data_IF_500374111969
#
_entry.id   IF_500374111969
#
_cell.length_a   1.000
_cell.length_b   1.000
_cell.length_c   1.000
_cell.angle_alpha   90.00
_cell.angle_beta   90.00
_cell.angle_gamma   90.00
#
_symmetry.space_group_name_H-M   'P 1'
#
loop_
_entity.id
_entity.type
_entity.pdbx_description
1 polymer ?
#
# COMPACT_ATOMS: atom_id res chain seq x y z
N UNK A 1 -30.32 58.48 -23.08
CA UNK A 1 -29.24 57.82 -22.18
C UNK A 1 -29.70 56.13 -21.46
N UNK A 2 -28.65 55.46 -21.56
CA UNK A 2 -27.68 54.36 -21.15
C UNK A 2 -28.61 54.22 -19.74
N UNK A 3 -27.82 52.74 -19.62
CA UNK A 3 -27.48 51.91 -20.46
C UNK A 3 -27.64 50.26 -19.46
N UNK A 4 -27.91 49.48 -20.20
CA UNK A 4 -27.87 48.06 -19.46
C UNK A 4 -26.59 46.88 -20.48
N UNK A 5 -25.45 46.63 -19.52
CA UNK A 5 -24.43 45.97 -19.85
C UNK A 5 -24.96 44.68 -19.19
N UNK A 6 -25.57 43.87 -20.10
CA UNK A 6 -25.18 42.54 -19.80
C UNK A 6 -23.91 42.04 -20.29
N UNK A 7 -23.23 41.77 -19.03
CA UNK A 7 -21.61 41.39 -19.24
C UNK A 7 -21.77 39.38 -19.33
N UNK A 8 -21.56 38.82 -20.89
CA UNK A 8 -21.71 37.49 -21.02
C UNK A 8 -20.18 36.92 -20.84
N UNK A 9 -20.61 36.15 -19.57
CA UNK A 9 -19.19 35.45 -19.00
C UNK A 9 -18.66 35.08 -19.85
N UNK A 10 -17.42 34.62 -20.68
CA UNK A 10 -16.74 34.01 -21.25
C UNK A 10 -16.63 32.43 -20.41
N UNK A 11 -17.10 31.63 -21.31
CA UNK A 11 -16.62 30.11 -21.05
C UNK A 11 -15.05 29.89 -21.54
N UNK A 12 -14.48 29.13 -20.40
CA UNK A 12 -13.21 28.93 -20.84
C UNK A 12 -12.84 27.65 -21.85
N UNK A 13 -11.84 28.30 -23.09
CA UNK A 13 -10.78 27.87 -24.37
C UNK A 13 -10.71 26.20 -24.16
N UNK A 14 -10.90 25.65 -25.21
CA UNK A 14 -10.88 24.52 -25.61
C UNK A 14 -9.17 24.40 -24.94
N UNK A 15 -8.18 25.20 -25.52
CA UNK A 15 -6.92 24.80 -25.47
C UNK A 15 -6.07 24.65 -24.74
N UNK A 16 -6.40 24.50 -23.39
CA UNK A 16 -5.92 24.29 -22.20
C UNK A 16 -6.13 23.27 -21.37
N UNK A 17 -7.13 22.28 -22.09
CA UNK A 17 -7.51 20.91 -21.82
C UNK A 17 -6.54 19.93 -22.29
N UNK A 18 -5.67 20.27 -23.10
CA UNK A 18 -4.82 19.54 -23.85
C UNK A 18 -3.32 19.28 -22.81
N UNK A 19 -2.78 20.26 -21.79
CA UNK A 19 -1.82 20.39 -21.79
C UNK A 19 -1.76 19.42 -20.37
N UNK A 20 -2.68 19.59 -19.55
CA UNK A 20 -2.88 18.91 -17.83
C UNK A 20 -3.02 17.81 -18.41
N UNK A 21 -4.00 16.76 -19.15
CA UNK A 21 -3.68 15.60 -19.01
C UNK A 21 -2.22 14.96 -19.68
N UNK A 22 -1.77 15.52 -19.97
CA UNK A 22 0.06 15.38 -20.31
C UNK A 22 0.97 15.36 -19.00
N UNK A 23 0.13 16.28 -17.74
CA UNK A 23 0.96 16.36 -16.51
C UNK A 23 0.70 15.34 -15.65
N UNK A 24 -0.35 14.76 -16.24
CA UNK A 24 -0.68 13.06 -15.00
C UNK A 24 0.42 12.37 -15.50
N UNK A 25 0.20 11.96 -17.21
CA UNK A 25 0.72 11.29 -17.61
C UNK A 25 2.63 11.33 -17.39
N UNK A 26 3.18 12.35 -17.33
CA UNK A 26 4.59 12.88 -16.87
C UNK A 26 4.83 12.99 -15.64
N UNK A 27 4.04 12.77 -14.96
CA UNK A 27 4.12 12.07 -13.66
C UNK A 27 4.14 10.97 -12.97
N UNK A 28 3.09 10.33 -13.84
CA UNK A 28 3.12 8.62 -14.19
C UNK A 28 4.18 8.14 -14.20
N UNK A 29 4.99 8.93 -15.33
CA UNK A 29 6.05 8.35 -16.54
C UNK A 29 7.40 8.33 -15.24
N UNK A 30 7.80 9.58 -14.51
CA UNK A 30 8.12 9.63 -13.33
C UNK A 30 8.20 8.64 -12.31
N UNK A 31 7.29 8.17 -11.89
CA UNK A 31 6.79 7.19 -10.92
C UNK A 31 7.51 5.65 -11.54
N UNK A 32 6.78 5.57 -12.53
CA UNK A 32 7.81 4.07 -13.08
C UNK A 32 8.83 3.73 -13.45
N UNK A 33 9.65 4.70 -13.87
CA UNK A 33 10.87 5.15 -13.91
C UNK A 33 12.20 4.75 -12.73
N UNK A 34 11.28 5.43 -11.05
CA UNK A 34 11.50 5.18 -10.16
C UNK A 34 11.15 3.71 -10.12
N UNK A 35 10.21 2.99 -10.19
CA UNK A 35 10.09 1.66 -9.82
C UNK A 35 11.00 1.38 -10.56
N UNK A 36 11.22 1.10 -11.77
CA UNK A 36 12.66 0.23 -12.57
C UNK A 36 13.76 0.66 -11.99
N UNK A 37 14.01 2.07 -11.32
CA UNK A 37 15.22 2.02 -11.10
C UNK A 37 15.76 1.28 -9.19
N UNK A 38 14.75 1.23 -8.79
CA UNK A 38 14.65 0.21 -7.73
C UNK A 38 15.23 -1.31 -7.60
N UNK A 39 16.22 -1.57 -8.36
CA UNK A 39 16.57 -2.94 -8.91
C UNK A 39 16.49 -3.77 -7.38
N UNK A 40 16.43 -4.99 -7.58
CA UNK A 40 15.64 -5.72 -8.60
C UNK A 40 13.91 -5.68 -8.14
N UNK A 41 13.42 -5.41 -9.26
CA UNK A 41 12.00 -4.99 -8.77
C UNK A 41 11.15 -6.24 -8.88
N UNK A 42 10.15 -6.46 -7.74
CA UNK A 42 10.00 -7.59 -6.79
C UNK A 42 8.06 -7.85 -7.53
N UNK A 43 8.42 -8.15 -8.41
CA UNK A 43 7.10 -8.51 -9.33
C UNK A 43 5.82 -9.09 -8.58
N UNK A 44 6.15 -10.44 -7.44
CA UNK A 44 5.23 -10.80 -6.76
C UNK A 44 4.35 -9.67 -5.76
N UNK A 45 5.45 -8.85 -5.03
CA UNK A 45 5.03 -7.89 -4.33
C UNK A 45 3.86 -6.89 -5.07
N UNK A 46 4.18 -6.90 -6.64
CA UNK A 46 2.94 -5.93 -6.86
C UNK A 46 1.59 -6.33 -7.12
N UNK A 47 1.84 -8.01 -7.88
CA UNK A 47 0.65 -8.81 -7.60
C UNK A 47 -0.04 -8.91 -6.65
N UNK A 48 0.85 -9.28 -5.66
CA UNK A 48 0.31 -9.33 -4.44
C UNK A 48 -0.67 -8.29 -3.61
N UNK A 49 -0.04 -6.37 -4.20
CA UNK A 49 -1.17 -5.34 -3.77
C UNK A 49 -2.05 -5.37 -4.77
N UNK A 50 -1.97 -5.63 -6.14
CA UNK A 50 -3.29 -5.64 -6.93
C UNK A 50 -4.28 -6.72 -6.48
N UNK A 51 -4.20 -8.54 -6.07
CA UNK A 51 -4.57 -9.18 -5.37
C UNK A 51 -5.54 -8.43 -3.94
N UNK A 52 -4.52 -7.93 -3.28
CA UNK A 52 -5.71 -7.09 -1.67
C UNK A 52 -6.73 -5.94 -2.27
N UNK A 53 -5.84 -4.88 -3.29
CA UNK A 53 -6.58 -3.96 -3.44
C UNK A 53 -7.65 -3.91 -4.45
N UNK A 54 -7.45 -4.71 -5.32
CA UNK A 54 -8.57 -4.67 -6.36
C UNK A 54 -9.34 -5.34 -6.40
N UNK A 55 -8.52 -6.68 -6.77
CA UNK A 55 -9.56 -8.11 -6.80
C UNK A 55 -9.69 -8.88 -5.54
N UNK A 56 -9.38 -8.89 -4.20
CA UNK A 56 -9.99 -9.28 -3.34
C UNK A 56 -11.71 -8.69 -2.82
N UNK A 57 -12.02 -7.55 -3.46
CA UNK A 57 -13.09 -6.62 -2.97
C UNK A 57 -14.12 -7.22 -4.10
N UNK A 58 -13.44 -8.03 -5.17
CA UNK A 58 -14.62 -8.31 -5.96
C UNK A 58 -14.57 -9.63 -7.00
N UNK A 59 -14.17 -10.48 -5.42
CA UNK A 59 -14.40 -12.21 -5.62
C UNK A 59 -13.66 -12.59 -5.34
N UNK A 60 -12.21 -11.82 -5.32
CA UNK A 60 -10.84 -12.40 -5.48
C UNK A 60 -10.53 -13.45 -6.04
N UNK A 61 -10.78 -13.47 -7.44
CA UNK A 61 -10.03 -14.27 -8.74
C UNK A 61 -9.98 -13.51 -9.62
N UNK A 62 -9.11 -13.87 -10.25
CA UNK A 62 -9.01 -12.80 -12.06
C UNK A 62 -7.93 -13.89 -12.83
N UNK A 63 -7.94 -13.41 -14.39
CA UNK A 63 -7.16 -14.14 -14.87
C UNK A 63 -5.74 -13.66 -15.30
N UNK A 64 -4.85 -14.70 -15.62
CA UNK A 64 -3.28 -14.37 -15.42
C UNK A 64 -3.44 -13.00 -16.95
N UNK A 65 -4.14 -13.49 -17.62
CA UNK A 65 -4.31 -12.61 -18.78
C UNK A 65 -4.32 -10.65 -18.10
N UNK A 66 -5.32 -10.28 -17.17
CA UNK A 66 -5.90 -8.74 -16.53
C UNK A 66 -4.62 -8.77 -16.01
N UNK A 67 -3.56 -9.25 -15.30
CA UNK A 67 -2.48 -9.71 -14.52
C UNK A 67 -1.33 -9.11 -15.38
N UNK A 68 -1.50 -9.81 -16.68
CA UNK A 68 -0.08 -9.71 -17.66
C UNK A 68 -0.58 -8.28 -18.42
N UNK A 69 -1.67 -8.08 -18.83
CA UNK A 69 -1.65 -6.60 -19.32
C UNK A 69 -1.62 -5.66 -18.42
N UNK A 70 -1.99 -5.32 -17.16
CA UNK A 70 -1.82 -4.75 -16.14
C UNK A 70 -0.14 -4.17 -15.70
N UNK A 71 0.55 -5.23 -15.43
CA UNK A 71 2.00 -4.86 -15.12
C UNK A 71 2.47 -4.75 -16.64
N UNK A 72 2.11 -4.95 -17.69
CA UNK A 72 2.87 -5.28 -19.25
C UNK A 72 2.69 -3.28 -19.30
N UNK A 73 1.63 -2.85 -19.12
CA UNK A 73 1.59 -1.03 -19.00
C UNK A 73 2.58 -0.64 -17.97
N UNK A 74 3.28 -1.68 -16.68
CA UNK A 74 4.25 -1.23 -16.30
C UNK A 74 5.81 -1.55 -16.34
N UNK A 75 5.82 -1.79 -17.90
CA UNK A 75 7.04 -2.54 -18.67
C UNK A 75 7.35 -3.68 -17.71
N UNK A 76 6.59 -4.83 -17.30
CA UNK A 76 7.00 -5.94 -16.86
C UNK A 76 6.82 -6.80 -17.81
N UNK A 77 7.45 -7.57 -18.34
CA UNK A 77 7.56 -8.87 -18.98
C UNK A 77 6.57 -10.08 -18.51
N UNK A 78 5.46 -10.76 -19.79
CA UNK A 78 4.29 -12.11 -19.75
C UNK A 78 5.34 -12.89 -19.10
N UNK A 79 7.03 -13.34 -19.12
CA UNK A 79 7.37 -14.21 -18.33
C UNK A 79 7.96 -14.10 -17.33
N UNK A 80 7.90 -12.78 -16.84
CA UNK A 80 8.84 -12.66 -15.07
C UNK A 80 6.83 -12.63 -14.61
N UNK A 81 5.95 -11.91 -15.18
CA UNK A 81 4.59 -11.98 -14.58
C UNK A 81 4.15 -13.53 -14.44
N UNK A 82 4.63 -14.42 -15.17
CA UNK A 82 4.05 -15.70 -15.16
C UNK A 82 4.90 -16.84 -13.86
N UNK A 83 6.42 -16.07 -13.98
CA UNK A 83 6.94 -16.93 -13.12
C UNK A 83 6.53 -16.46 -11.34
N UNK A 84 6.30 -15.22 -11.59
CA UNK A 84 5.52 -14.89 -10.22
C UNK A 84 4.43 -15.19 -9.19
N UNK A 85 3.39 -15.22 -10.71
CA UNK A 85 2.21 -16.14 -9.63
C UNK A 85 2.44 -17.72 -9.31
N UNK A 86 3.15 -18.50 -10.96
CA UNK A 86 3.32 -19.33 -10.43
C UNK A 86 4.09 -19.64 -9.06
N UNK A 87 5.08 -18.97 -8.66
CA UNK A 87 6.18 -19.04 -7.04
C UNK A 87 5.13 -18.33 -6.24
N UNK A 88 4.02 -17.64 -6.72
CA UNK A 88 2.80 -17.04 -5.24
C UNK A 88 2.12 -18.48 -5.01
N UNK A 89 1.67 -19.12 -6.11
CA UNK A 89 0.61 -20.15 -6.29
C UNK A 89 1.95 -21.54 -4.95
N UNK A 90 2.93 -21.52 -5.40
CA UNK A 90 3.97 -22.30 -4.83
C UNK A 90 3.87 -22.73 -3.86
N UNK A 91 3.99 -21.36 -2.94
CA UNK A 91 4.28 -20.35 -2.26
C UNK A 91 2.75 -20.69 -1.19
N UNK A 92 2.05 -21.06 -1.64
CA UNK A 92 1.04 -21.16 -0.73
C UNK A 92 -0.21 -19.59 -0.70
N UNK A 93 0.09 -18.67 -1.58
CA UNK A 93 -0.51 -17.12 -1.27
C UNK A 93 -1.51 -17.87 -2.55
N UNK A 94 -1.51 -17.66 -3.26
CA UNK A 94 -2.35 -18.00 -4.45
C UNK A 94 -3.32 -19.62 -4.92
N UNK A 95 -4.18 -19.64 -4.87
CA UNK A 95 -4.99 -20.69 -5.81
C UNK A 95 -4.74 -20.62 -7.34
N UNK A 96 -4.05 -21.59 -8.01
CA UNK A 96 -4.15 -21.62 -9.57
C UNK A 96 -5.61 -22.13 -10.04
N UNK A 97 -6.63 -21.99 -10.50
CA UNK A 97 -7.90 -22.84 -11.21
C UNK A 97 -7.28 -22.92 -12.92
N UNK A 98 -7.23 -23.86 -13.69
CA UNK A 98 -7.33 -23.36 -15.23
C UNK A 98 -8.86 -24.10 -15.53
N UNK A 99 -9.22 -23.31 -16.85
CA UNK A 99 -10.47 -23.53 -17.31
C UNK A 99 -10.07 -23.24 -18.67
N UNK A 100 -10.30 -24.32 -19.52
CA UNK A 100 -9.85 -24.47 -20.52
C UNK A 100 -8.37 -24.03 -21.12
N UNK A 101 -8.30 -23.09 -21.71
CA UNK A 101 -6.99 -22.30 -22.16
C UNK A 101 -6.28 -21.51 -21.03
N UNK A 102 -7.22 -20.72 -20.44
CA UNK A 102 -6.88 -20.03 -19.42
C UNK A 102 -6.98 -20.10 -18.04
N UNK A 103 -5.76 -19.14 -17.24
CA UNK A 103 -5.44 -19.72 -15.55
C UNK A 103 -6.02 -18.63 -15.17
N UNK A 104 -7.01 -19.08 -14.06
CA UNK A 104 -7.55 -18.02 -13.31
C UNK A 104 -6.30 -18.18 -11.66
N UNK A 105 -6.27 -17.27 -11.33
CA UNK A 105 -5.78 -17.53 -9.58
C UNK A 105 -6.59 -16.46 -8.93
N UNK A 106 -6.55 -16.89 -7.72
CA UNK A 106 -7.50 -16.70 -6.79
C UNK A 106 -6.61 -16.79 -5.02
N UNK A 107 -6.46 -15.53 -4.13
CA UNK A 107 -5.91 -15.82 -2.81
C UNK A 107 -6.21 -17.14 -2.23
N UNK A 108 -5.92 -17.89 -1.67
CA UNK A 108 -6.02 -18.92 -1.08
C UNK A 108 -6.25 -18.65 0.35
N UNK A 109 -7.26 -19.40 1.37
CA UNK A 109 -7.75 -19.18 2.72
C UNK A 109 -6.11 -18.45 3.13
N UNK A 110 -5.12 -19.09 3.89
CA UNK A 110 -4.15 -18.85 4.12
C UNK A 110 -3.92 -17.29 3.42
N UNK A 111 -3.60 -17.05 2.16
CA UNK A 111 -3.65 -15.80 1.54
C UNK A 111 -4.41 -14.91 2.26
N UNK A 112 -5.64 -14.22 2.30
CA UNK A 112 -6.22 -14.46 3.00
C UNK A 112 -6.79 -13.95 4.53
N UNK A 113 -6.16 -14.60 5.24
CA UNK A 113 -6.14 -14.53 6.36
C UNK A 113 -4.60 -13.75 6.94
N UNK A 114 -3.61 -13.74 5.72
CA UNK A 114 -2.08 -13.02 6.31
C UNK A 114 -2.55 -11.86 5.74
N UNK A 115 -3.43 -11.73 4.91
CA UNK A 115 -3.47 -10.21 4.55
C UNK A 115 -4.64 -9.25 4.99
N UNK A 116 -5.71 -9.83 6.09
CA UNK A 116 -7.09 -9.08 6.27
C UNK A 116 -6.22 -7.96 7.29
N UNK A 117 -5.19 -7.94 7.93
CA UNK A 117 -4.42 -7.32 8.61
C UNK A 117 -3.94 -6.13 8.62
N UNK A 118 -2.98 -6.64 7.49
CA UNK A 118 -2.18 -5.43 6.66
C UNK A 118 -3.23 -4.58 5.94
N UNK A 119 -4.25 -5.27 5.10
CA UNK A 119 -5.22 -4.50 4.29
C UNK A 119 -5.54 -3.54 5.13
N UNK A 120 -6.29 -3.84 6.02
CA UNK A 120 -7.22 -2.80 7.11
C UNK A 120 -6.53 -1.87 7.80
N UNK A 121 -5.01 -1.89 8.01
CA UNK A 121 -4.08 -1.03 8.32
C UNK A 121 -3.77 -0.15 7.29
N UNK A 122 -3.42 -0.68 5.62
CA UNK A 122 -3.25 0.15 4.77
C UNK A 122 -4.37 0.89 4.32
N UNK A 123 -5.14 1.17 4.70
CA UNK A 123 -6.26 2.07 4.22
C UNK A 123 -7.62 2.31 5.61
N UNK A 124 -7.16 2.43 6.38
CA UNK A 124 -6.70 2.96 7.73
C UNK A 124 -6.79 4.46 8.20
N UNK A 125 -7.53 5.46 8.48
CA UNK A 125 -6.88 6.45 9.00
C UNK A 125 -6.00 6.50 10.50
N UNK A 126 -4.47 6.91 9.87
CA UNK A 126 -3.91 6.57 11.18
C UNK A 126 -4.13 6.87 12.71
N UNK A 127 -4.80 6.60 13.47
CA UNK A 127 -5.53 6.77 14.86
C UNK A 127 -4.40 7.06 15.38
N UNK A 128 -4.14 8.87 16.06
CA UNK A 128 -3.73 9.55 16.75
C UNK A 128 -4.10 9.00 18.05
N UNK A 129 -3.76 7.73 18.22
CA UNK A 129 -3.80 6.73 19.93
C UNK A 129 -3.44 7.70 21.26
N UNK A 130 -4.53 8.18 22.11
CA UNK A 130 -3.28 8.94 23.12
C UNK A 130 -2.72 8.44 23.91
N UNK A 131 -2.58 7.17 23.71
CA UNK A 131 -1.05 6.27 24.28
C UNK A 131 -1.43 5.51 23.43
N UNK A 132 0.00 4.92 22.60
CA UNK A 132 0.98 3.28 22.63
C UNK A 132 0.76 3.17 23.99
N UNK A 133 0.25 1.52 23.80
CA UNK A 133 0.02 0.48 24.29
C UNK A 133 1.52 -0.53 24.03
N UNK A 134 2.73 0.16 24.48
CA UNK A 134 3.75 -0.74 24.54
C UNK A 134 3.86 -2.14 24.68
N UNK A 135 4.38 -2.97 24.21
CA UNK A 135 4.56 -4.02 24.65
C UNK A 135 6.33 -4.65 24.76
N UNK A 136 6.86 -5.47 25.65
CA UNK A 136 8.11 -5.71 25.66
C UNK A 136 8.23 -7.05 25.24
N UNK A 137 8.90 -7.75 24.64
CA UNK A 137 8.47 -9.28 23.86
C UNK A 137 10.60 -9.75 23.85
N UNK A 138 10.43 -10.49 25.55
CA UNK A 138 11.66 -11.18 25.25
C UNK A 138 11.54 -12.50 24.35
N UNK A 139 12.94 -12.52 23.71
CA UNK A 139 13.14 -13.84 22.79
C UNK A 139 13.73 -14.54 23.86
N UNK A 140 13.53 -16.10 23.58
CA UNK A 140 14.14 -17.68 24.33
C UNK A 140 15.68 -17.18 24.13
N UNK A 141 16.27 -18.20 24.91
CA UNK A 141 17.22 -18.19 25.17
C UNK A 141 17.37 -18.91 23.51
N UNK A 142 18.74 -18.51 22.85
CA UNK A 142 19.03 -19.37 21.50
C UNK A 142 17.66 -19.33 20.05
N UNK A 143 17.75 -18.60 20.27
CA UNK A 143 17.44 -18.40 18.90
C UNK A 143 18.54 -18.19 17.80
N UNK A 144 19.06 -19.34 17.44
CA UNK A 144 20.63 -19.25 16.83
C UNK A 144 20.56 -18.67 15.77
N UNK A 145 19.37 -18.88 14.92
CA UNK A 145 19.75 -18.05 13.38
C UNK A 145 18.94 -17.31 13.36
N UNK A 146 18.54 -16.43 14.38
CA UNK A 146 17.75 -14.93 14.41
C UNK A 146 16.54 -14.87 13.01
N UNK A 147 15.73 -15.99 13.25
CA UNK A 147 14.92 -16.33 12.52
C UNK A 147 13.40 -15.11 13.06
N UNK A 148 13.18 -15.62 13.84
CA UNK A 148 12.21 -15.10 14.93
C UNK A 148 12.36 -13.35 15.29
N UNK A 149 13.59 -13.45 15.72
CA UNK A 149 13.98 -11.87 15.32
C UNK A 149 13.80 -11.09 14.04
N UNK A 150 14.26 -11.91 12.91
CA UNK A 150 14.15 -11.07 12.07
C UNK A 150 12.50 -11.33 11.16
N UNK A 151 12.05 -12.36 11.52
CA UNK A 151 10.58 -11.90 11.40
C UNK A 151 9.78 -10.89 11.77
N UNK A 152 9.91 -11.13 13.08
CA UNK A 152 9.53 -9.96 14.05
C UNK A 152 9.81 -8.23 13.62
N UNK A 153 11.13 -8.16 13.32
CA UNK A 153 11.78 -7.02 12.48
C UNK A 153 11.16 -6.62 11.53
N UNK A 154 10.84 -7.11 10.88
CA UNK A 154 10.18 -7.15 9.39
C UNK A 154 8.33 -7.13 8.88
N UNK A 155 7.86 -7.45 10.74
CA UNK A 155 6.63 -7.17 10.92
C UNK A 155 6.38 -6.34 11.70
N UNK A 156 6.88 -4.77 12.02
CA UNK A 156 7.23 -3.99 13.25
C UNK A 156 7.67 -3.67 14.17
N UNK A 157 8.34 -5.09 15.14
CA UNK A 157 8.96 -4.61 16.20
C UNK A 157 10.64 -3.65 16.17
N UNK A 158 10.37 -3.19 16.88
CA UNK A 158 11.98 -2.86 17.01
C UNK A 158 12.44 -3.51 17.75
N UNK A 159 13.73 -3.30 18.14
CA UNK A 159 14.69 -3.74 18.66
C UNK A 159 15.30 -3.17 19.62
N UNK A 160 15.77 -3.45 20.98
CA UNK A 160 15.45 -2.41 22.35
C UNK A 160 16.80 -2.72 22.46
N UNK A 161 17.46 -4.50 22.52
CA UNK A 161 18.46 -4.80 23.42
C UNK A 161 18.93 -6.32 22.43
N UNK A 162 20.10 -6.79 22.54
CA UNK A 162 19.94 -8.51 22.13
C UNK A 162 18.91 -9.25 22.82
N UNK A 163 18.28 -9.83 22.25
CA UNK A 163 16.98 -10.84 23.07
C UNK A 163 15.62 -9.91 23.09
N UNK A 164 15.83 -8.53 23.15
CA UNK A 164 14.88 -7.80 23.74
C UNK A 164 14.15 -6.82 22.56
N UNK A 165 12.78 -7.49 22.17
CA UNK A 165 12.31 -6.36 21.30
C UNK A 165 10.83 -5.06 21.77
N UNK A 166 10.69 -4.27 20.98
CA UNK A 166 9.78 -3.13 21.24
C UNK A 166 8.67 -3.62 20.57
N UNK A 167 7.44 -3.76 20.81
CA UNK A 167 6.39 -3.92 20.19
C UNK A 167 5.00 -2.66 20.31
N UNK A 168 4.25 -2.78 19.38
CA UNK A 168 3.14 -1.68 19.79
C UNK A 168 1.98 -2.24 19.78
N UNK A 169 0.71 -1.55 20.09
CA UNK A 169 -0.67 -2.16 19.67
C UNK A 169 -0.99 -2.77 18.13
N UNK A 170 -0.16 -2.31 17.33
CA UNK A 170 -0.44 -2.41 15.72
C UNK A 170 0.68 -3.49 15.29
N UNK A 171 1.53 -3.78 16.39
CA UNK A 171 2.51 -5.04 15.95
C UNK A 171 1.42 -6.36 16.21
N UNK A 172 1.51 -7.43 15.04
CA UNK A 172 0.83 -8.42 15.23
C UNK A 172 1.57 -9.28 15.72
N UNK A 173 0.67 -10.63 16.25
CA UNK A 173 0.97 -11.37 16.67
C UNK A 173 2.55 -12.17 16.69
N UNK A 174 3.58 -13.00 17.19
CA UNK A 174 4.92 -13.65 16.78
C UNK A 174 4.16 -14.88 16.39
N UNK A 175 4.67 -15.07 15.42
CA UNK A 175 4.85 -16.17 14.35
C UNK A 175 5.78 -17.22 13.79
N UNK A 176 5.59 -18.17 13.57
CA UNK A 176 6.96 -19.17 13.84
C UNK A 176 7.33 -19.94 14.83
N UNK A 177 8.71 -20.79 14.84
CA UNK A 177 9.34 -21.50 15.67
C UNK A 177 9.98 -20.70 16.69
N UNK A 178 9.50 -20.96 17.90
CA UNK A 178 9.64 -20.63 19.03
C UNK A 178 8.91 -19.00 19.62
N UNK A 179 7.86 -18.92 18.76
CA UNK A 179 6.61 -17.41 19.24
C UNK A 179 6.27 -18.22 20.66
N UNK A 180 5.91 -19.04 20.81
CA UNK A 180 5.26 -19.70 22.27
C UNK A 180 6.09 -19.63 23.26
N UNK A 181 7.40 -19.53 23.20
CA UNK A 181 7.93 -19.42 23.77
C UNK A 181 8.91 -18.22 24.61
N UNK A 182 8.18 -17.05 24.13
CA UNK A 182 8.54 -15.87 23.88
C UNK A 182 7.48 -15.59 25.28
N UNK A 183 8.07 -14.38 26.16
CA UNK A 183 7.77 -13.63 26.83
C UNK A 183 7.24 -12.40 26.09
N UNK A 184 5.68 -11.88 26.59
CA UNK A 184 5.63 -10.65 26.00
C UNK A 184 4.62 -9.96 27.18
N UNK A 185 5.03 -8.87 27.44
CA UNK A 185 5.24 -8.17 28.74
C UNK A 185 4.47 -6.75 28.33
N UNK A 186 3.22 -6.24 28.84
CA UNK A 186 3.01 -4.91 28.72
C UNK A 186 4.05 -3.45 29.24
N UNK A 187 4.12 -2.67 28.37
CA UNK A 187 5.25 -1.99 29.16
C UNK A 187 4.33 -0.18 29.22
N UNK A 188 4.83 0.34 30.61
CA UNK A 188 4.70 1.94 30.47
C UNK A 188 5.70 2.45 30.58
N UNK A 189 6.27 3.49 30.14
CA UNK A 189 7.64 4.50 30.46
C UNK A 189 7.14 5.71 31.85
N UNK A 190 7.50 4.56 33.20
CA UNK A 190 7.55 5.72 34.02
C UNK A 190 8.16 7.00 34.01
N UNK A 191 9.77 6.42 33.84
CA UNK A 191 10.38 8.43 33.79
C UNK A 191 11.81 7.52 32.48
N UNK A 192 12.33 9.06 32.36
CA UNK A 192 13.30 8.93 31.00
C UNK A 192 12.67 9.28 29.90
N UNK A 193 13.89 9.44 29.16
CA UNK A 193 13.61 9.97 27.63
C UNK A 193 13.13 9.36 26.98
N UNK A 194 12.09 9.72 26.72
CA UNK A 194 11.20 8.39 25.49
C UNK A 194 10.96 8.37 24.18
N UNK A 195 11.66 9.63 23.64
CA UNK A 195 11.74 9.37 22.24
C UNK A 195 13.19 8.38 22.11
N UNK A 196 14.21 8.80 22.99
CA UNK A 196 15.38 8.25 22.81
C UNK A 196 15.25 6.82 23.21
N UNK A 197 14.34 6.04 23.80
CA UNK A 197 14.03 4.83 24.04
C UNK A 197 13.34 4.47 22.38
N UNK A 198 12.62 4.88 22.17
CA UNK A 198 11.97 4.19 20.63
C UNK A 198 12.55 4.53 19.52
N UNK A 199 13.82 5.99 19.14
CA UNK A 199 14.48 5.81 18.17
C UNK A 199 15.65 4.90 18.53
N UNK A 200 16.11 4.59 19.35
CA UNK A 200 17.09 3.07 19.76
C UNK A 200 16.52 1.76 19.52
N UNK A 201 15.16 1.80 19.43
CA UNK A 201 14.10 0.31 19.26
C UNK A 201 14.16 0.22 17.55
N UNK A 202 13.41 1.49 17.14
CA UNK A 202 12.52 1.94 15.84
C UNK A 202 13.96 2.59 14.77
N UNK A 203 14.31 2.29 14.24
CA UNK A 203 14.53 2.77 12.67
C UNK A 203 13.91 3.57 12.11
N UNK A 204 13.58 4.64 12.93
CA UNK A 204 12.40 6.14 12.78
C UNK A 204 12.85 7.10 11.45
N UNK A 205 14.15 7.29 11.71
CA UNK A 205 14.79 8.55 10.99
C UNK A 205 14.63 7.85 9.39
N UNK A 206 15.33 6.61 8.85
CA UNK A 206 15.47 5.79 7.63
C UNK A 206 13.62 5.54 7.41
N UNK A 207 12.62 5.29 8.00
CA UNK A 207 11.18 5.46 7.89
C UNK A 207 10.83 6.99 7.23
N UNK A 208 11.04 8.17 8.18
CA UNK A 208 10.85 9.23 7.78
C UNK A 208 11.20 9.48 6.57
N UNK A 209 13.01 9.63 6.06
CA UNK A 209 13.38 9.72 4.79
C UNK A 209 12.18 8.81 3.61
N UNK A 210 11.99 7.18 4.07
CA UNK A 210 11.23 7.46 3.04
C UNK A 210 9.81 7.71 2.82
N UNK A 211 9.02 8.21 4.09
CA UNK A 211 7.64 8.91 4.15
C UNK A 211 8.25 10.16 3.15
N UNK A 212 8.93 10.97 3.48
CA UNK A 212 8.97 12.07 2.19
C UNK A 212 9.94 11.57 1.17
N UNK A 213 10.12 10.96 0.52
CA UNK A 213 10.68 10.64 -0.97
C UNK A 213 9.36 9.95 -1.57
N UNK A 214 8.13 9.43 -0.94
CA UNK A 214 7.29 9.45 -1.05
C UNK A 214 6.05 10.49 -1.40
N UNK A 215 6.14 11.18 -0.04
CA UNK A 215 5.71 12.96 -0.48
C UNK A 215 5.72 13.40 -1.68
N UNK A 216 7.33 13.48 -1.64
CA UNK A 216 7.98 14.31 -2.91
C UNK A 216 7.81 13.18 -4.61
N UNK A 217 7.43 12.03 -4.36
CA UNK A 217 6.97 11.27 -5.67
C UNK A 217 5.57 11.42 -6.00
N UNK A 218 4.84 11.46 -5.03
CA UNK A 218 3.49 11.83 -5.75
C UNK A 218 2.80 12.92 -5.47
N UNK A 219 3.48 13.72 -4.77
CA UNK A 219 2.78 15.22 -5.25
C UNK A 219 2.11 15.64 -6.59
N UNK A 220 3.65 15.87 -7.16
CA UNK A 220 3.13 16.15 -8.72
C UNK A 220 2.03 15.31 -9.16
N UNK A 221 1.99 14.63 -9.08
CA UNK A 221 0.50 13.84 -9.27
C UNK A 221 -0.24 13.87 -9.00
N UNK A 222 -0.63 14.18 -7.49
CA UNK A 222 -1.83 14.54 -6.89
C UNK A 222 -2.11 16.31 -7.66
N UNK A 223 -1.14 16.88 -7.61
CA UNK A 223 -1.52 18.96 -8.25
C UNK A 223 -1.80 17.94 -9.66
N UNK A 224 -1.52 17.38 -10.53
CA UNK A 224 -2.03 17.32 -11.89
C UNK A 224 -3.43 16.46 -11.65
N UNK A 225 -4.01 15.73 -11.12
CA UNK A 225 -5.05 14.97 -11.12
C UNK A 225 -5.91 16.43 -10.90
N UNK A 226 -5.81 17.22 -9.73
CA UNK A 226 -6.47 18.14 -8.88
C UNK A 226 -6.60 19.12 -9.79
N UNK A 227 -6.07 19.56 -11.22
CA UNK A 227 -6.21 20.13 -12.06
C UNK A 227 -7.40 20.08 -13.49
N UNK A 228 -6.87 18.52 -14.28
CA UNK A 228 -7.69 18.16 -14.48
C UNK A 228 -8.34 16.54 -14.69
N UNK A 229 -9.18 16.26 -14.29
CA UNK A 229 -9.81 14.80 -14.05
C UNK A 229 -10.06 14.47 -15.72
N UNK A 230 -9.99 13.18 -16.26
CA UNK A 230 -9.29 12.05 -15.46
C UNK A 230 -8.27 11.61 -17.11
N UNK A 231 -7.42 11.04 -16.20
CA UNK A 231 -6.40 9.83 -17.06
C UNK A 231 -6.90 8.95 -17.18
N UNK A 232 -7.05 8.10 -18.56
CA UNK A 232 -7.49 6.83 -18.97
C UNK A 232 -7.34 5.87 -18.56
N UNK A 233 -8.71 5.20 -17.98
CA UNK A 233 -8.77 3.87 -17.09
C UNK A 233 -7.37 3.15 -16.58
N UNK A 234 -6.68 2.64 -17.09
CA UNK A 234 -6.03 2.02 -18.04
C UNK A 234 -4.21 2.33 -17.10
N UNK A 235 -4.33 3.70 -17.25
CA UNK A 235 -3.17 4.77 -16.64
C UNK A 235 -3.81 4.82 -14.99
N UNK A 236 -4.84 5.03 -14.60
CA UNK A 236 -5.24 5.10 -13.55
C UNK A 236 -5.12 3.70 -13.02
N UNK A 237 -5.16 2.52 -13.03
CA UNK A 237 -4.88 1.68 -12.55
C UNK A 237 -3.53 1.58 -12.08
N UNK A 238 -2.47 1.82 -13.22
CA UNK A 238 -1.59 1.29 -12.93
C UNK A 238 -1.04 2.87 -11.54
N UNK A 239 -1.20 3.66 -12.03
CA UNK A 239 -1.37 5.07 -10.66
C UNK A 239 -2.04 4.20 -9.49
N UNK A 240 -2.96 3.46 -9.43
CA UNK A 240 -3.55 3.24 -7.98
C UNK A 240 -2.33 2.09 -7.52
N UNK A 241 -1.96 1.34 -9.00
CA UNK A 241 -1.42 0.14 -8.14
C UNK A 241 0.28 0.42 -7.45
N UNK A 242 0.77 1.15 -8.12
CA UNK A 242 2.11 1.87 -8.00
C UNK A 242 1.71 2.77 -6.65
N UNK A 243 0.98 3.76 -6.25
CA UNK A 243 0.27 4.46 -4.86
C UNK A 243 0.46 3.64 -3.97
N UNK A 244 -0.25 2.32 -3.63
CA UNK A 244 -0.82 1.61 -2.86
C UNK A 244 0.48 0.44 -2.89
N UNK A 245 1.14 0.29 -3.33
CA UNK A 245 2.62 -0.60 -3.43
C UNK A 245 3.72 0.27 -2.70
N UNK A 246 3.40 1.37 -3.32
CA UNK A 246 4.46 2.26 -2.24
C UNK A 246 4.16 2.65 -0.82
N UNK A 247 2.97 2.75 -0.53
CA UNK A 247 2.13 3.31 0.63
C UNK A 247 2.22 2.32 1.87
N UNK A 248 1.95 1.24 1.20
CA UNK A 248 1.83 -0.46 1.76
C UNK A 248 3.36 -0.83 2.62
N UNK A 249 4.51 -0.40 1.78
CA UNK A 249 5.62 -0.74 2.38
C UNK A 249 6.13 0.01 3.40
N UNK A 250 5.45 1.43 3.54
CA UNK A 250 5.86 2.30 4.54
C UNK A 250 5.06 2.09 5.56
N UNK A 251 3.53 1.90 5.66
CA UNK A 251 2.88 1.50 6.71
C UNK A 251 2.53 0.61 7.65
N UNK A 252 3.33 -0.63 6.56
CA UNK A 252 3.28 -1.96 7.34
C UNK A 252 4.63 -1.65 8.57
N UNK A 253 5.44 -1.11 8.37
CA UNK A 253 6.71 -1.00 8.75
C UNK A 253 6.50 0.35 10.19
N UNK A 254 5.76 1.10 9.56
CA UNK A 254 5.57 1.91 11.03
C UNK A 254 4.57 1.43 12.38
N UNK A 255 5.70 1.70 13.23
CA UNK A 255 5.28 1.76 14.97
C UNK A 255 3.71 2.25 15.09
N UNK A 256 2.83 2.89 14.45
CA UNK A 256 2.34 3.79 14.75
C UNK A 256 1.98 4.19 16.11
N UNK A 257 3.41 4.67 16.51
CA UNK A 257 3.69 5.40 17.95
C UNK A 257 2.73 6.74 17.90
N UNK A 258 2.36 6.91 19.28
CA UNK A 258 1.22 8.17 19.51
C UNK A 258 2.66 9.32 19.13
N UNK A 259 1.95 10.52 19.21
CA UNK A 259 2.79 11.58 18.50
C UNK A 259 3.70 12.11 19.71
N UNK A 260 3.56 11.87 20.93
CA UNK A 260 4.46 12.26 21.89
C UNK A 260 5.56 11.61 21.89
N UNK A 261 5.70 10.40 21.43
CA UNK A 261 6.68 9.27 21.45
C UNK A 261 7.93 9.30 19.90
N UNK A 262 6.79 10.47 18.78
CA UNK A 262 7.41 10.40 17.92
C UNK A 262 8.24 11.93 17.52
N UNK A 263 9.06 11.91 16.37
CA UNK A 263 9.98 13.13 15.89
C UNK A 263 8.51 13.80 16.01
N UNK A 264 8.96 15.54 15.96
CA UNK A 264 7.82 16.84 15.75
C UNK A 264 7.42 16.47 14.56
N UNK A 265 8.39 16.26 13.71
CA UNK A 265 8.46 16.74 11.77
C UNK A 265 8.55 15.13 11.58
N UNK A 266 7.01 14.45 12.53
CA UNK A 266 7.26 13.13 11.48
C UNK A 266 6.09 13.08 10.18
N UNK A 267 6.06 12.39 9.02
CA UNK A 267 5.92 12.71 7.84
C UNK A 267 4.09 11.69 7.38
N UNK A 268 4.36 10.73 9.08
CA UNK A 268 3.12 9.33 8.46
C UNK A 268 1.85 10.53 7.99
N UNK A 269 1.53 11.30 9.02
CA UNK A 269 -0.04 11.82 8.97
C UNK A 269 -0.50 12.26 7.35
N UNK A 270 1.31 13.11 6.97
CA UNK A 270 0.71 13.70 5.81
C UNK A 270 1.16 12.58 4.26
N UNK A 271 1.99 11.58 4.86
CA UNK A 271 2.10 10.44 4.05
C UNK A 271 0.33 9.89 3.53
N UNK A 272 -0.23 9.32 4.37
CA UNK A 272 -1.37 8.98 4.55
C UNK A 272 -2.26 10.03 4.10
N UNK A 273 -2.38 11.13 4.20
CA UNK A 273 -3.62 12.00 3.55
C UNK A 273 -3.23 11.99 2.36
N UNK A 274 -2.10 12.48 1.68
CA UNK A 274 -1.63 12.07 0.20
C UNK A 274 -2.04 10.78 -0.29
N UNK A 275 -1.63 9.97 -0.29
CA UNK A 275 -2.64 8.10 0.12
C UNK A 275 -3.54 8.07 -0.38
N UNK A 276 -4.39 9.03 0.91
CA UNK A 276 -6.23 8.80 0.75
C UNK A 276 -6.84 9.66 -0.40
N UNK A 277 -6.12 10.81 -0.86
CA UNK A 277 -6.54 11.64 -1.46
C UNK A 277 -5.94 11.04 -2.69
N UNK A 278 -5.17 10.68 -3.37
CA UNK A 278 -4.58 10.13 -4.63
C UNK A 278 -5.91 8.83 -5.03
N UNK A 279 -5.81 8.34 -4.02
CA UNK A 279 -6.61 6.97 -3.84
C UNK A 279 -8.08 7.19 -4.45
N UNK A 280 -8.62 8.12 -3.76
CA UNK A 280 -10.03 9.07 -4.40
C UNK A 280 -10.31 9.76 -5.34
N UNK A 281 -9.09 10.26 -6.01
CA UNK A 281 -9.15 10.88 -7.81
C UNK A 281 -8.81 9.60 -8.45
N UNK A 282 -8.13 8.19 -8.22
CA UNK A 282 -8.01 7.33 -9.03
C UNK A 282 -8.83 6.39 -9.17
N UNK A 283 -9.83 5.99 -8.02
CA UNK A 283 -11.02 5.13 -7.99
C UNK A 283 -11.41 4.91 -8.89
N UNK A 284 -12.27 6.38 -9.51
CA UNK A 284 -13.35 5.98 -10.52
C UNK A 284 -13.14 5.14 -11.93
N UNK A 285 -12.33 6.03 -12.64
CA UNK A 285 -11.36 5.59 -13.65
C UNK A 285 -11.00 3.88 -13.83
N UNK A 286 -10.09 3.58 -12.34
CA UNK A 286 -9.55 2.56 -12.02
C UNK A 286 -10.24 1.48 -11.73
N UNK A 287 -11.53 1.82 -11.44
CA UNK A 287 -12.56 0.85 -11.00
C UNK A 287 -12.94 0.54 -12.35
N UNK A 288 -13.71 1.44 -13.41
CA UNK A 288 -13.99 1.51 -14.59
C UNK A 288 -13.41 -0.10 -15.56
N UNK A 289 -12.08 0.55 -15.55
CA UNK A 289 -11.17 -0.27 -16.17
C UNK A 289 -11.09 -1.77 -15.67
N UNK A 290 -11.01 -1.84 -14.34
CA UNK A 290 -11.48 -3.09 -14.24
C UNK A 290 -12.61 -4.42 -14.61
N UNK A 291 -13.80 -2.83 -14.08
CA UNK A 291 -15.07 -3.82 -14.84
C UNK A 291 -15.33 -4.06 -15.96
N UNK A 292 -14.15 -3.41 -16.97
CA UNK A 292 -13.96 -3.60 -18.15
C UNK A 292 -13.36 -4.76 -18.98
N UNK A 293 -11.99 -4.77 -18.23
CA UNK A 293 -11.26 -5.50 -19.05
C UNK A 293 -10.79 -6.38 -18.09
N UNK A 294 -10.84 -7.16 -16.67
CA UNK A 294 -11.02 -7.60 -16.21
C UNK A 294 -12.21 -8.96 -16.08
N UNK A 295 -11.25 -10.20 -15.79
CA UNK A 295 -12.39 -11.50 -16.04
C UNK A 295 -12.04 -12.40 -15.00
N UNK A 296 -12.93 -13.03 -14.19
CA UNK A 296 -12.83 -14.50 -13.18
C UNK A 296 -13.35 -15.55 -13.92
N UNK A 297 -13.55 -16.98 -13.76
CA UNK A 297 -13.89 -18.26 -14.30
C UNK A 297 -15.46 -18.18 -14.76
N UNK A 298 -16.24 -17.46 -14.63
CA UNK A 298 -17.47 -16.89 -14.70
C UNK A 298 -17.86 -16.01 -15.39
N UNK A 299 -16.85 -15.48 -16.09
CA UNK A 299 -17.22 -13.79 -16.49
C UNK A 299 -16.72 -12.69 -16.36
N UNK A 300 -17.54 -11.86 -16.62
CA UNK A 300 -16.91 -10.23 -15.53
C UNK A 300 -16.44 -10.67 -14.20
N UNK A 301 -15.52 -9.82 -13.43
CA UNK A 301 -15.61 -9.62 -12.44
C UNK A 301 -16.90 -8.76 -11.44
N UNK A 302 -17.29 -9.39 -10.67
CA UNK A 302 -18.28 -8.85 -9.31
C UNK A 302 -18.04 -7.54 -9.05
N UNK A 303 -19.24 -6.94 -8.88
CA UNK A 303 -19.01 -5.45 -8.26
C UNK A 303 -18.64 -5.25 -6.64
N UNK A 304 -17.92 -5.20 -6.49
CA UNK A 304 -17.34 -4.96 -5.20
C UNK A 304 -18.22 -4.39 -3.85
N UNK A 305 -17.72 -4.85 -2.74
CA UNK A 305 -18.66 -4.98 -1.51
C UNK A 305 -18.44 -3.40 -0.90
N UNK A 306 -19.80 -2.98 -0.08
CA UNK A 306 -19.89 -1.43 -0.20
C UNK A 306 -18.69 -0.93 1.15
N UNK A 307 -18.05 -1.74 2.05
CA UNK A 307 -16.92 -1.17 2.54
C UNK A 307 -15.52 -1.22 2.09
N UNK A 308 -15.93 -1.45 0.66
CA UNK A 308 -14.43 -1.00 -0.60
C UNK A 308 -14.33 0.49 -0.88
N UNK A 309 -15.50 1.28 -0.75
CA UNK A 309 -15.48 2.24 -1.32
C UNK A 309 -15.13 3.23 0.26
N UNK A 310 -15.59 2.69 1.12
CA UNK A 310 -15.12 3.39 3.02
C UNK A 310 -13.79 3.47 3.16
N UNK A 311 -12.88 2.96 2.38
CA UNK A 311 -11.64 2.55 2.31
C UNK A 311 -10.93 4.30 2.72
N UNK A 312 -9.71 4.61 3.44
CA UNK A 312 -9.60 5.72 3.98
C UNK A 312 -10.67 6.78 3.90
N UNK A 313 -11.09 6.54 5.67
CA UNK A 313 -12.39 7.28 6.09
C UNK A 313 -11.78 8.43 6.58
N UNK A 314 -12.99 9.68 6.46
CA UNK A 314 -12.55 11.29 6.63
C UNK A 314 -12.13 10.90 8.22
#
# INVERSE_FOLDING_TARGET
MSESQSGEAAAPSCAERGSDHGAAEAALAVLLDRLHDAQPLRVWSLIITFFGDAIAPRGGEVWAGTVSELLGAMGVDAAAVRAALSRLARDGWLERTRVGRLSYYALSGAGREAFGPAIARVYATPRQSSASRLRIVCLPDGDPRGGLRDAALKSGYGQLAPGVLLGTDVSPPLAGEGAARCTVLAADILSGPRRELVERAFDLAPLARRYHQFIEGFTPLAEALESAPPVVGEQAMVARLLLIHAYRRLILRDPALSPELLPGDWPGLAANALCARLYRLLLPASDEWLSQRALCRDGALPAPDASYFDRFPD
#
